data_IF_749076577760
#
_entry.id   IF_749076577760
#
_cell.length_a   1.000
_cell.length_b   1.000
_cell.length_c   1.000
_cell.angle_alpha   90.00
_cell.angle_beta   90.00
_cell.angle_gamma   90.00
#
_symmetry.space_group_name_H-M   'P 1'
#
loop_
_entity.id
_entity.type
_entity.pdbx_description
1 polymer ?
#
# COMPACT_ATOMS: atom_id res chain seq x y z
N UNK A 1 12.65 0.32 10.69
CA UNK A 1 11.36 0.02 10.40
C UNK A 1 11.19 1.57 9.71
N UNK A 2 10.82 1.56 8.95
CA UNK A 2 11.36 3.13 7.80
C UNK A 2 10.33 3.87 8.14
N UNK A 3 10.39 4.80 8.19
CA UNK A 3 10.01 6.44 8.51
C UNK A 3 8.97 6.51 7.12
N UNK A 4 7.34 7.20 7.67
CA UNK A 4 6.86 7.51 6.53
C UNK A 4 7.68 8.13 5.53
N UNK A 5 8.31 9.27 5.89
CA UNK A 5 9.36 9.97 4.77
C UNK A 5 10.19 9.31 4.26
N UNK A 6 10.66 8.01 4.72
CA UNK A 6 12.10 7.47 3.75
C UNK A 6 10.59 6.49 2.91
N UNK A 7 9.75 6.00 3.24
CA UNK A 7 8.13 5.16 2.26
C UNK A 7 8.23 6.30 1.31
N UNK A 8 7.56 7.54 1.22
CA UNK A 8 7.39 8.80 0.32
C UNK A 8 8.67 9.16 -0.68
N UNK A 9 9.79 9.21 -0.06
CA UNK A 9 10.91 9.58 -1.05
C UNK A 9 11.07 8.14 -1.44
N UNK A 10 10.87 7.15 -1.27
CA UNK A 10 11.27 5.65 -2.13
C UNK A 10 10.13 6.21 -2.95
N UNK A 11 8.40 5.63 -3.09
CA UNK A 11 7.61 5.99 -3.49
C UNK A 11 7.66 7.42 -4.78
N UNK A 12 8.49 8.42 -4.66
CA UNK A 12 8.36 9.49 -5.40
C UNK A 12 9.71 8.93 -7.05
N UNK A 13 10.42 7.85 -6.56
CA UNK A 13 11.01 7.72 -7.91
C UNK A 13 11.45 8.16 -9.05
N UNK A 14 9.74 7.36 -9.24
CA UNK A 14 9.30 7.97 -10.98
C UNK A 14 8.39 9.04 -11.17
N UNK A 15 8.39 10.22 -9.73
CA UNK A 15 7.39 10.93 -10.12
C UNK A 15 7.88 12.40 -9.53
N UNK A 16 7.64 13.63 -10.14
CA UNK A 16 8.52 15.10 -10.36
C UNK A 16 8.36 15.46 -8.60
N UNK A 17 7.11 15.03 -8.28
CA UNK A 17 6.72 15.25 -6.84
C UNK A 17 6.15 14.44 -5.94
N UNK A 18 5.51 13.99 -5.04
CA UNK A 18 5.11 13.33 -3.89
C UNK A 18 3.74 13.95 -3.72
N UNK A 19 2.75 13.01 -4.35
CA UNK A 19 1.32 13.87 -4.22
C UNK A 19 0.45 12.83 -3.34
N UNK A 20 -0.89 13.04 -3.06
CA UNK A 20 -1.62 12.74 -1.45
C UNK A 20 -1.84 11.67 -1.61
N UNK A 21 -2.22 10.76 -2.74
CA UNK A 21 -2.45 9.45 -3.45
C UNK A 21 -0.81 8.37 -2.97
N UNK A 22 0.34 8.95 -2.91
CA UNK A 22 1.51 8.60 -2.33
C UNK A 22 1.13 8.10 -0.82
N UNK A 23 1.22 9.35 -0.03
CA UNK A 23 0.45 9.22 1.30
C UNK A 23 -0.39 8.45 1.48
N UNK A 24 -1.65 8.48 0.96
CA UNK A 24 -2.63 6.98 1.22
C UNK A 24 -2.17 6.16 0.96
N UNK A 25 -1.68 5.53 -0.13
CA UNK A 25 -0.83 4.04 -0.35
C UNK A 25 0.20 4.34 1.07
N UNK A 26 1.21 4.65 1.03
CA UNK A 26 2.19 3.91 1.84
C UNK A 26 1.34 3.72 3.66
N UNK A 27 0.72 4.76 3.54
CA UNK A 27 -0.22 4.98 5.18
C UNK A 27 -1.47 3.06 5.20
N UNK A 28 -1.48 2.90 4.06
CA UNK A 28 -2.40 2.20 3.97
C UNK A 28 -1.77 0.72 3.96
N UNK A 29 -0.47 0.87 3.38
CA UNK A 29 0.39 -0.44 3.60
C UNK A 29 0.80 -0.72 5.00
N UNK A 30 1.70 0.47 5.55
CA UNK A 30 1.64 0.72 7.01
C UNK A 30 0.53 -0.07 8.01
N UNK A 31 -0.88 0.56 7.43
CA UNK A 31 -1.64 -0.19 8.79
C UNK A 31 -1.90 -1.41 8.54
N UNK A 32 -1.78 -1.84 6.89
CA UNK A 32 -1.55 -3.47 6.87
C UNK A 32 -1.01 -4.48 7.57
N UNK A 33 0.25 -3.83 7.47
CA UNK A 33 1.09 -4.47 8.57
C UNK A 33 0.76 -4.89 9.88
N UNK A 34 0.53 -3.50 10.42
CA UNK A 34 -0.34 -3.61 12.28
C UNK A 34 -1.31 -3.77 12.26
N UNK A 35 -2.33 -4.31 11.42
CA UNK A 35 -3.37 -5.05 11.09
C UNK A 35 -3.33 -6.32 11.20
N UNK A 36 -2.33 -6.86 10.81
CA UNK A 36 -1.80 -8.39 10.43
C UNK A 36 -0.96 -8.66 10.76
N UNK A 37 0.05 -8.27 11.98
CA UNK A 37 0.84 -8.51 12.95
C UNK A 37 1.84 -8.66 11.58
N UNK A 38 2.53 -8.18 10.54
CA UNK A 38 3.55 -8.56 9.53
C UNK A 38 4.87 -7.75 9.38
N UNK A 39 5.63 -7.80 9.54
CA UNK A 39 7.17 -6.79 9.83
C UNK A 39 7.08 -6.40 8.37
N UNK A 40 6.49 -5.42 7.80
CA UNK A 40 6.95 -4.58 6.53
C UNK A 40 8.14 -3.51 6.21
N UNK A 41 8.36 -3.31 5.02
CA UNK A 41 8.09 -3.97 3.96
C UNK A 41 8.84 -5.57 3.96
N UNK A 42 8.09 -6.34 3.30
CA UNK A 42 8.25 -7.88 3.17
C UNK A 42 9.47 -8.34 2.54
N UNK A 43 10.65 -8.94 2.80
CA UNK A 43 11.57 -9.33 1.83
C UNK A 43 11.37 -10.75 1.29
N UNK A 44 10.05 -11.27 1.73
CA UNK A 44 9.54 -12.73 1.42
C UNK A 44 8.08 -12.99 0.11
N UNK A 45 7.63 -13.79 0.25
CA UNK A 45 6.41 -13.26 -0.47
C UNK A 45 4.85 -14.03 0.13
N UNK A 46 4.77 -14.00 1.63
CA UNK A 46 3.87 -13.63 2.37
C UNK A 46 2.39 -13.06 2.18
N UNK A 47 2.84 -11.49 2.72
CA UNK A 47 1.52 -10.87 2.30
C UNK A 47 1.08 -10.56 0.38
N UNK A 48 0.23 -10.99 0.19
CA UNK A 48 -0.70 -10.42 -1.15
C UNK A 48 -1.47 -9.45 -0.99
N UNK A 49 -1.35 -7.82 -2.02
CA UNK A 49 -2.22 -7.31 -2.11
C UNK A 49 -2.86 -6.96 -3.06
N UNK A 50 -3.87 -6.39 -3.23
CA UNK A 50 -5.03 -6.31 -4.38
C UNK A 50 -4.92 -4.88 -4.52
N UNK A 51 -4.93 -4.54 -5.37
CA UNK A 51 -5.03 -2.69 -5.27
C UNK A 51 -6.32 -2.92 -6.17
N UNK A 52 -7.07 -1.83 -6.03
CA UNK A 52 -8.65 -1.23 -6.49
C UNK A 52 -8.77 -0.22 -7.69
N UNK A 53 -7.24 -0.02 -7.83
CA UNK A 53 -6.98 0.80 -8.71
C UNK A 53 -5.49 0.86 -8.92
N UNK A 54 -5.01 2.21 -9.71
CA UNK A 54 -3.15 1.87 -10.48
C UNK A 54 -2.89 3.41 -9.76
N UNK A 55 -1.40 3.50 -10.46
CA UNK A 55 -1.02 4.34 -10.41
C UNK A 55 -0.58 5.53 -8.99
N UNK A 56 -0.51 6.64 -8.57
CA UNK A 56 0.46 6.98 -7.48
C UNK A 56 0.04 6.07 -6.21
N UNK A 57 -1.18 5.42 -5.63
CA UNK A 57 -1.47 4.88 -4.65
C UNK A 57 -0.79 3.67 -4.54
N UNK A 58 -0.53 2.93 -5.79
CA UNK A 58 -0.12 1.86 -5.90
C UNK A 58 1.27 2.09 -5.40
N UNK A 59 2.19 3.19 -5.71
CA UNK A 59 3.41 3.03 -5.49
C UNK A 59 3.83 3.55 -4.13
N UNK A 60 2.73 3.79 -3.48
CA UNK A 60 3.20 4.10 -1.94
C UNK A 60 3.33 2.94 -1.24
N UNK A 61 1.73 2.36 -1.81
CA UNK A 61 1.49 0.75 -1.47
C UNK A 61 2.82 -0.22 -1.35
N UNK A 62 3.36 -0.24 -2.50
CA UNK A 62 4.47 -1.14 -3.04
C UNK A 62 5.85 -0.59 -1.89
N UNK A 63 6.16 0.49 -1.56
CA UNK A 63 6.90 0.93 -1.16
C UNK A 63 6.66 0.66 0.42
N UNK A 64 5.39 0.64 1.14
CA UNK A 64 5.27 0.55 2.49
C UNK A 64 5.04 -1.25 2.53
N UNK A 65 5.03 -1.85 1.76
CA UNK A 65 4.58 -3.44 1.83
C UNK A 65 5.91 -4.35 1.25
N UNK A 66 6.50 -3.76 0.22
CA UNK A 66 7.86 -4.97 -0.08
C UNK A 66 6.55 -5.16 -1.52
N UNK A 67 4.90 -5.10 -1.91
CA UNK A 67 4.71 -5.63 -3.04
C UNK A 67 4.39 -5.15 -4.04
N UNK A 68 4.89 -5.64 -5.15
CA UNK A 68 4.42 -5.12 -6.71
C UNK A 68 4.63 -6.29 -7.98
N UNK A 69 4.04 -5.46 -8.88
CA UNK A 69 3.33 -6.78 -9.91
C UNK A 69 4.19 -7.48 -10.21
N UNK A 70 5.64 -7.20 -10.64
CA UNK A 70 7.07 -8.40 -10.55
C UNK A 70 7.64 -9.74 -9.79
N UNK A 71 6.77 -8.96 -8.62
CA UNK A 71 7.09 -10.44 -7.34
C UNK A 71 6.25 -10.99 -7.39
N UNK A 72 4.59 -10.99 -7.93
CA UNK A 72 3.94 -11.54 -7.89
C UNK A 72 2.79 -11.44 -6.76
N UNK A 73 3.00 -10.43 -6.10
CA UNK A 73 2.62 -9.84 -4.72
C UNK A 73 1.63 -8.87 -4.67
N UNK A 74 1.60 -8.52 -5.99
CA UNK A 74 0.55 -7.39 -5.75
C UNK A 74 0.04 -7.63 -7.45
N UNK A 75 -1.51 -7.68 -7.20
CA UNK A 75 -2.33 -7.65 -8.22
C UNK A 75 -3.09 -6.24 -8.31
N UNK A 76 -3.39 -5.86 -9.72
CA UNK A 76 -4.46 -4.44 -9.44
C UNK A 76 -5.69 -4.68 -10.61
N UNK A 77 -6.98 -5.03 -9.51
CA UNK A 77 -8.56 -4.77 -10.11
C UNK A 77 -9.00 -4.19 -10.09
N UNK A 78 -8.51 -3.34 -11.29
CA UNK A 78 -8.99 -1.26 -11.10
C UNK A 78 -10.86 -1.51 -11.27
N UNK A 79 -10.66 -1.00 -9.92
CA UNK A 79 -12.34 -0.70 -10.11
C UNK A 79 -12.71 0.73 -9.80
N UNK A 80 -11.41 1.69 -10.20
CA UNK A 80 -11.35 2.90 -9.92
C UNK A 80 -11.28 3.70 -8.35
N UNK A 81 -11.52 2.43 -7.39
CA UNK A 81 -11.43 2.76 -6.26
C UNK A 81 -10.21 2.83 -4.99
N UNK A 82 -10.01 3.82 -4.40
CA UNK A 82 -8.76 4.02 -4.10
C UNK A 82 -8.89 3.00 -2.53
N UNK A 83 -8.46 1.80 -2.87
CA UNK A 83 -8.69 0.92 -1.71
C UNK A 83 -7.58 -0.37 -2.00
N UNK A 84 -7.27 -1.16 -0.98
CA UNK A 84 -6.29 -2.42 -1.13
C UNK A 84 -6.86 -3.21 0.07
N UNK A 85 -6.76 -4.38 -1.33
CA UNK A 85 -6.86 -5.70 0.27
C UNK A 85 -5.44 -6.36 0.45
N UNK A 86 -5.53 -6.54 1.60
CA UNK A 86 -3.80 -7.39 2.14
C UNK A 86 -4.42 -8.53 2.81
N UNK A 87 -3.69 -9.78 2.31
CA UNK A 87 -3.65 -11.14 2.40
C UNK A 87 -2.27 -11.67 3.13
N UNK A 88 -2.68 -11.98 4.41
CA UNK A 88 -1.62 -12.99 4.91
C UNK A 88 -2.00 -14.49 4.58
N UNK A 89 -0.88 -14.75 3.60
CA UNK A 89 -0.65 -16.20 2.88
C UNK A 89 -0.91 -17.22 3.93
N UNK A 90 -0.17 -17.70 5.14
CA UNK A 90 0.30 -17.93 6.03
C UNK A 90 -1.00 -18.01 6.57
N UNK A 91 -1.78 -17.13 7.32
CA UNK A 91 -2.56 -17.36 8.35
C UNK A 91 -4.20 -17.25 7.82
N UNK A 92 -4.15 -16.94 6.23
CA UNK A 92 -5.74 -16.50 5.63
C UNK A 92 -6.02 -15.26 6.13
N UNK A 93 -5.74 -14.39 7.01
CA UNK A 93 -6.25 -13.00 7.57
C UNK A 93 -6.29 -11.94 6.73
N UNK A 94 -7.50 -11.26 6.24
CA UNK A 94 -7.28 -10.66 5.27
C UNK A 94 -7.89 -9.39 5.56
N UNK A 95 -7.72 -7.93 5.31
CA UNK A 95 -8.14 -6.84 5.74
C UNK A 95 -8.11 -5.95 4.33
N UNK A 96 -9.19 -4.95 4.01
CA UNK A 96 -9.45 -4.36 3.15
C UNK A 96 -9.66 -2.86 3.87
N UNK A 97 -8.42 -1.78 3.06
CA UNK A 97 -8.48 -0.88 3.67
C UNK A 97 -9.31 0.26 2.63
N UNK A 98 -9.33 1.49 2.66
CA UNK A 98 -9.69 2.53 2.05
C UNK A 98 -10.03 3.58 3.08
N UNK A 99 -9.44 4.52 2.55
CA UNK A 99 -9.37 6.18 2.96
C UNK A 99 -10.86 6.52 3.04
N UNK A 100 -11.11 6.87 4.31
CA UNK A 100 -12.61 7.81 4.52
C UNK A 100 -12.43 8.71 3.50
N UNK A 101 -13.90 9.23 3.07
CA UNK A 101 -14.82 9.94 1.98
C UNK A 101 -13.90 11.23 2.55
N UNK A 102 -14.45 11.68 3.45
CA UNK A 102 -14.07 13.33 4.10
C UNK A 102 -12.41 13.21 4.48
N UNK A 103 -11.58 12.61 4.02
CA UNK A 103 -10.14 13.00 4.76
C UNK A 103 -9.45 13.95 4.45
N UNK A 104 -10.25 14.34 3.11
CA UNK A 104 -9.33 15.57 2.15
C UNK A 104 -10.11 16.95 2.69
N UNK A 105 -11.25 16.85 3.50
CA UNK A 105 -11.70 18.36 4.61
C UNK A 105 -10.79 18.27 5.71
N UNK A 106 -10.14 17.03 6.14
CA UNK A 106 -9.74 16.96 7.56
C UNK A 106 -8.43 17.19 7.54
N UNK A 107 -7.49 17.75 6.34
CA UNK A 107 -6.43 17.49 6.32
C UNK A 107 -5.58 18.86 6.12
#
# INVERSE_FOLDING_TARGET
>A
MDSLTDLLAQSATHHKRVCPRQVLGARTGLLAGLLLDLPLPQPEKRLIAIAETDGCFVDGISAATGCYVGRRTLRIEDYGKTAATFIDSLTEGAVRIAPRQDVRELA
#
